data_IF_023529343798
#
_entry.id   IF_023529343798
#
_cell.length_a   1.000
_cell.length_b   1.000
_cell.length_c   1.000
_cell.angle_alpha   90.00
_cell.angle_beta   90.00
_cell.angle_gamma   90.00
#
_symmetry.space_group_name_H-M   'P 1'
#
loop_
_entity.id
_entity.type
_entity.pdbx_description
1 polymer ?
#
# COMPACT_ATOMS: atom_id res chain seq x y z
N UNK A 1 -20.64 -8.52 0.92
CA UNK A 1 -19.91 -7.26 1.69
C UNK A 1 -18.61 -8.06 1.91
N UNK A 2 -17.31 -7.21 1.25
CA UNK A 2 -16.16 -7.40 1.83
C UNK A 2 -15.62 -6.76 2.53
N UNK A 3 -14.59 -6.81 3.47
CA UNK A 3 -13.61 -6.20 4.33
C UNK A 3 -12.50 -5.03 3.16
N UNK A 4 -12.59 -4.18 2.61
CA UNK A 4 -11.90 -3.52 1.71
C UNK A 4 -11.81 -2.09 2.43
N UNK A 5 -11.06 -1.12 2.06
CA UNK A 5 -10.78 0.74 2.24
C UNK A 5 -9.93 0.84 1.19
N UNK A 6 -10.58 2.08 0.65
CA UNK A 6 -9.33 2.83 -0.30
C UNK A 6 -9.35 4.38 0.47
N UNK A 7 -7.85 5.56 0.52
CA UNK A 7 -7.92 6.45 0.55
C UNK A 7 -6.44 7.29 -0.29
N UNK A 8 -7.36 8.80 -0.37
CA UNK A 8 -6.09 8.91 -1.35
C UNK A 8 -5.68 10.47 -0.16
N UNK A 9 -4.70 10.75 0.02
CA UNK A 9 -3.95 12.18 0.99
C UNK A 9 -3.19 12.37 0.33
N UNK A 10 -3.23 14.32 0.17
CA UNK A 10 -2.24 15.10 -0.23
C UNK A 10 -1.66 16.18 0.99
N UNK A 11 -0.83 15.93 1.32
CA UNK A 11 -0.02 17.60 1.86
C UNK A 11 0.80 18.05 0.79
N UNK A 12 1.81 18.92 1.78
CA UNK A 12 2.72 20.05 0.96
C UNK A 12 4.04 18.86 0.57
N UNK A 13 4.32 17.66 1.79
CA UNK A 13 5.37 16.88 1.47
C UNK A 13 5.23 15.52 0.19
N UNK A 14 3.81 14.99 0.33
CA UNK A 14 3.75 13.57 -0.06
C UNK A 14 1.60 13.34 -0.51
N UNK A 15 2.34 13.32 -1.66
CA UNK A 15 0.28 12.20 -2.33
C UNK A 15 0.90 10.86 -2.01
N UNK A 16 -0.56 10.05 -1.15
CA UNK A 16 -0.39 8.82 -1.19
C UNK A 16 -1.50 8.38 -1.87
N UNK A 17 -1.72 7.38 -2.14
CA UNK A 17 -3.20 6.39 -2.68
C UNK A 17 -2.69 5.19 -2.13
N UNK A 18 -3.87 4.69 -1.29
CA UNK A 18 -3.46 2.97 -0.64
C UNK A 18 -4.97 2.51 -0.59
N UNK A 19 -5.05 1.36 -1.67
CA UNK A 19 -6.10 0.47 -1.40
C UNK A 19 -5.93 -0.92 -0.84
N UNK A 20 -6.82 -1.67 0.17
CA UNK A 20 -6.36 -2.73 1.07
C UNK A 20 -7.86 -3.31 0.85
N UNK A 21 -7.74 -4.87 0.90
CA UNK A 21 -8.66 -6.17 0.76
C UNK A 21 -7.87 -6.91 2.40
N UNK A 22 -8.84 -6.76 3.48
CA UNK A 22 -8.18 -7.73 4.44
C UNK A 22 -8.76 -9.05 4.17
N UNK A 23 -9.30 -9.55 3.15
CA UNK A 23 -10.23 -10.85 2.65
C UNK A 23 -9.26 -11.14 1.47
N UNK A 24 -7.93 -11.01 1.52
CA UNK A 24 -7.12 -11.14 0.34
C UNK A 24 -6.66 -12.61 0.08
N UNK A 25 -5.55 -12.71 -0.99
CA UNK A 25 -4.53 -13.29 -1.00
C UNK A 25 -3.21 -12.68 -1.41
N UNK A 26 -2.91 -12.32 -0.84
CA UNK A 26 -1.65 -11.74 -0.40
C UNK A 26 -0.81 -11.21 -2.12
N UNK A 27 -2.07 -10.31 -2.80
CA UNK A 27 -1.11 -9.57 -3.67
C UNK A 27 -1.05 -8.31 -3.19
N UNK A 28 0.39 -7.59 -3.69
CA UNK A 28 1.25 -6.58 -3.57
C UNK A 28 1.34 -5.76 -4.66
N UNK A 29 0.99 -4.71 -4.40
CA UNK A 29 1.46 -3.99 -6.17
C UNK A 29 2.07 -2.41 -5.25
N UNK A 30 3.43 -2.15 -4.57
CA UNK A 30 3.30 -1.20 -3.85
C UNK A 30 5.06 -0.64 -4.52
N UNK A 31 4.83 1.02 -4.66
CA UNK A 31 5.64 2.04 -4.95
C UNK A 31 5.53 3.40 -4.40
N UNK A 32 6.67 3.37 -3.42
CA UNK A 32 6.69 4.66 -2.67
C UNK A 32 7.93 5.51 -2.74
N UNK A 33 8.93 5.09 -3.35
CA UNK A 33 10.13 5.53 -4.19
C UNK A 33 11.47 5.47 -3.05
N UNK A 34 10.70 4.63 -1.82
CA UNK A 34 11.60 3.72 -0.90
C UNK A 34 11.89 2.32 -0.51
N UNK A 35 12.61 1.59 -1.39
CA UNK A 35 13.00 0.41 -2.26
C UNK A 35 12.39 -0.67 -0.62
N UNK A 36 13.36 0.07 0.12
CA UNK A 36 13.31 -0.77 1.84
C UNK A 36 11.92 -1.06 2.03
N UNK A 37 11.28 0.10 2.14
CA UNK A 37 10.19 0.14 2.74
C UNK A 37 8.79 -0.94 2.04
N UNK A 38 8.93 -0.72 0.40
CA UNK A 38 8.48 -1.37 -0.40
C UNK A 38 8.54 -2.62 -0.42
N UNK A 39 9.57 -3.22 -0.07
CA UNK A 39 10.13 -4.28 0.45
C UNK A 39 9.00 -5.51 1.46
N UNK A 40 9.46 -4.50 3.00
CA UNK A 40 8.52 -4.40 3.69
C UNK A 40 7.19 -4.74 3.81
N UNK A 41 6.27 -3.46 3.02
CA UNK A 41 4.84 -3.62 2.87
C UNK A 41 4.81 -4.77 1.57
N UNK A 42 5.51 -5.61 0.86
CA UNK A 42 5.57 -6.75 0.24
C UNK A 42 5.47 -8.08 1.37
N UNK A 43 5.97 -8.13 2.43
CA UNK A 43 5.97 -8.74 3.66
C UNK A 43 4.77 -8.83 4.29
N UNK A 44 4.50 -7.53 4.53
CA UNK A 44 3.12 -7.38 4.94
C UNK A 44 1.66 -7.93 4.34
N UNK A 45 1.91 -7.52 3.16
CA UNK A 45 0.49 -7.71 2.44
C UNK A 45 0.47 -9.98 2.23
N UNK A 46 1.91 -10.30 1.72
CA UNK A 46 1.83 -11.57 1.86
C UNK A 46 1.77 -12.76 3.10
N UNK A 47 2.40 -11.96 4.47
CA UNK A 47 2.28 -12.98 5.17
C UNK A 47 0.63 -12.37 6.12
N UNK A 48 0.45 -11.35 5.53
CA UNK A 48 -1.05 -10.98 6.28
C UNK A 48 -2.13 -11.64 5.16
N UNK A 49 -2.10 -12.10 4.24
CA UNK A 49 -3.22 -12.44 3.30
C UNK A 49 -3.72 -11.00 2.71
N UNK A 50 -3.06 -10.41 2.83
CA UNK A 50 -3.86 -8.73 2.00
C UNK A 50 -3.58 -8.80 0.68
N UNK A 51 -4.92 -7.92 0.17
CA UNK A 51 -4.50 -7.40 -1.14
C UNK A 51 -4.58 -6.23 -1.09
N UNK A 52 -3.22 -5.51 -1.62
CA UNK A 52 -2.62 -4.03 -1.15
C UNK A 52 -1.93 -3.38 -2.31
N UNK A 53 -2.53 -2.48 -2.65
CA UNK A 53 -2.09 -1.39 -3.34
C UNK A 53 -1.67 -0.14 -2.96
N UNK A 54 -0.07 -0.19 -3.22
CA UNK A 54 0.21 1.53 -2.33
C UNK A 54 0.92 2.28 -3.77
N UNK A 55 0.39 3.49 -3.97
CA UNK A 55 1.31 4.53 -4.87
C UNK A 55 1.74 6.07 -3.95
N UNK A 56 3.00 6.13 -3.74
CA UNK A 56 3.26 7.58 -3.10
C UNK A 56 4.14 8.12 -3.67
N UNK A 57 3.83 9.34 -3.61
CA UNK A 57 5.10 10.29 -4.02
C UNK A 57 5.54 11.04 -3.12
N UNK A 58 6.83 11.46 -2.99
CA UNK A 58 7.27 12.66 -1.77
C UNK A 58 8.29 13.64 -2.07
N UNK A 59 8.62 14.46 -1.47
CA UNK A 59 10.04 15.22 -1.32
C UNK A 59 11.59 14.37 -0.68
N UNK A 60 11.19 13.56 -1.60
CA UNK A 60 12.81 12.98 -1.33
C UNK A 60 14.36 13.79 -1.53
#
# INVERSE_FOLDING_TARGET
MGRQGNIHRVTGETEVRVAIGLDGSGQCEVSTGVPFLDHMLHQLASHGLFDLTISATGDT
#
